data_IF_902434253028
#
_entry.id   IF_902434253028
#
_cell.length_a   1.000
_cell.length_b   1.000
_cell.length_c   1.000
_cell.angle_alpha   90.00
_cell.angle_beta   90.00
_cell.angle_gamma   90.00
#
_symmetry.space_group_name_H-M   'P 1'
#
loop_
_entity.id
_entity.type
_entity.pdbx_description
1 polymer ?
#
# COMPACT_ATOMS: atom_id res chain seq x y z
N UNK A 1 11.20 28.77 13.41
CA UNK A 1 12.06 27.02 13.11
C UNK A 1 11.07 26.24 13.84
N UNK A 2 10.40 25.53 12.86
CA UNK A 2 9.60 24.78 13.64
C UNK A 2 10.16 22.92 14.17
N UNK A 3 10.49 22.92 15.16
CA UNK A 3 10.80 21.68 15.54
C UNK A 3 9.74 20.25 15.26
N UNK A 4 10.39 19.56 14.71
CA UNK A 4 9.39 18.25 14.24
C UNK A 4 9.94 17.59 15.23
N UNK A 5 9.22 17.27 16.31
CA UNK A 5 9.15 16.16 17.30
C UNK A 5 8.66 14.88 16.94
N UNK A 6 10.31 14.13 16.79
CA UNK A 6 10.73 13.16 16.63
C UNK A 6 10.22 12.31 17.78
N UNK A 7 9.22 11.60 17.02
CA UNK A 7 8.07 10.82 18.17
C UNK A 7 9.06 9.01 17.92
N UNK A 8 9.29 8.70 19.24
CA UNK A 8 10.20 7.51 20.32
C UNK A 8 9.83 6.60 18.97
N UNK A 9 11.10 5.78 18.60
CA UNK A 9 10.53 4.30 18.20
C UNK A 9 10.83 3.62 18.82
N UNK A 10 9.36 2.77 19.42
CA UNK A 10 9.11 2.12 20.55
C UNK A 10 9.12 0.41 19.97
N UNK A 11 10.68 0.05 19.61
CA UNK A 11 10.60 -1.21 20.07
C UNK A 11 9.72 -2.70 19.72
N UNK A 12 8.69 -2.01 18.87
CA UNK A 12 7.73 -3.35 17.88
C UNK A 12 7.91 -3.02 16.34
N UNK A 13 8.44 -3.90 15.41
CA UNK A 13 8.46 -3.37 14.37
C UNK A 13 7.23 -4.05 13.74
N UNK A 14 5.94 -3.28 14.23
CA UNK A 14 4.95 -3.73 13.40
C UNK A 14 3.92 -2.83 12.70
N UNK A 15 3.80 -3.58 11.74
CA UNK A 15 3.61 -2.46 10.32
C UNK A 15 2.16 -1.93 11.21
N UNK A 16 2.20 -0.18 10.31
CA UNK A 16 1.46 0.52 11.03
C UNK A 16 1.48 1.57 9.65
N UNK A 17 0.39 2.26 9.62
CA UNK A 17 0.25 3.07 8.66
C UNK A 17 0.55 4.74 9.14
N UNK A 18 1.28 5.10 8.66
CA UNK A 18 2.16 6.40 8.85
C UNK A 18 1.35 8.07 8.15
N UNK A 19 0.83 7.51 7.08
CA UNK A 19 0.37 8.61 6.75
C UNK A 19 -0.95 8.22 5.40
N UNK A 20 -2.46 9.28 5.42
CA UNK A 20 -3.05 8.91 5.12
C UNK A 20 -3.54 10.21 4.19
N UNK A 21 -3.59 10.19 2.72
CA UNK A 21 -4.01 11.50 2.02
C UNK A 21 -4.91 11.22 0.46
N UNK A 22 -5.92 11.93 0.23
CA UNK A 22 -6.65 12.17 -1.26
C UNK A 22 -5.38 12.56 -1.89
N UNK A 23 -5.59 12.05 -3.25
CA UNK A 23 -5.06 12.64 -4.72
C UNK A 23 -6.17 12.90 -5.63
N UNK A 24 -5.86 13.03 -6.67
CA UNK A 24 -6.76 13.57 -7.70
C UNK A 24 -6.63 12.10 -8.37
N UNK A 25 -5.96 10.79 -7.94
CA UNK A 25 -5.58 9.64 -8.63
C UNK A 25 -6.55 8.50 -7.64
N UNK A 26 -6.58 9.24 -6.41
CA UNK A 26 -6.92 8.00 -5.42
C UNK A 26 -7.00 8.26 -4.24
N UNK A 27 -7.08 7.38 -3.38
CA UNK A 27 -6.17 7.09 -1.77
C UNK A 27 -5.20 6.58 -1.69
N UNK A 28 -4.62 7.75 -1.14
CA UNK A 28 -3.21 6.98 -0.91
C UNK A 28 -2.87 6.56 0.98
N UNK A 29 -2.13 5.32 0.84
CA UNK A 29 -1.97 4.79 2.35
C UNK A 29 -0.12 4.81 2.49
N UNK A 30 0.05 5.58 3.34
CA UNK A 30 1.84 5.15 3.68
C UNK A 30 1.94 4.11 4.65
N UNK A 31 2.27 3.26 4.75
CA UNK A 31 2.74 2.26 5.72
C UNK A 31 4.22 1.60 5.82
N UNK A 32 4.98 1.41 7.36
CA UNK A 32 6.20 1.46 7.59
C UNK A 32 6.03 -0.06 8.39
N UNK A 33 7.19 -0.71 7.73
CA UNK A 33 7.97 -1.79 8.23
C UNK A 33 9.09 -2.25 8.32
N UNK A 34 9.78 -2.05 9.36
CA UNK A 34 11.36 -2.51 9.29
C UNK A 34 12.39 -1.81 8.45
N UNK A 35 12.00 -0.52 8.82
CA UNK A 35 12.13 0.98 8.09
C UNK A 35 12.23 0.79 6.40
N UNK A 36 11.43 0.19 5.70
CA UNK A 36 11.02 0.00 4.78
C UNK A 36 9.55 0.96 4.63
N UNK A 37 9.13 1.77 3.81
CA UNK A 37 7.89 2.23 3.33
C UNK A 37 7.02 1.63 2.25
N UNK A 38 6.27 1.08 2.32
CA UNK A 38 4.96 0.63 1.25
C UNK A 38 3.75 1.66 1.10
N UNK A 39 3.92 2.35 -0.34
CA UNK A 39 3.08 3.37 -0.78
C UNK A 39 1.88 2.49 -1.09
N UNK A 40 0.36 2.64 -1.08
CA UNK A 40 -0.64 1.99 -1.48
C UNK A 40 -1.60 3.21 -2.39
N UNK A 41 -1.77 3.03 -3.33
CA UNK A 41 -2.70 3.94 -4.08
C UNK A 41 -3.88 3.30 -4.53
N UNK A 42 -5.02 3.14 -3.94
CA UNK A 42 -6.24 2.77 -4.06
C UNK A 42 -7.47 3.82 -4.93
N UNK A 43 -7.79 3.09 -5.88
CA UNK A 43 -8.30 4.14 -7.06
C UNK A 43 -9.85 3.43 -7.52
N UNK A 44 -10.83 4.20 -8.50
CA UNK A 44 -11.67 3.41 -8.95
C UNK A 44 -11.51 3.94 -10.32
N UNK A 45 -11.88 3.00 -11.31
CA UNK A 45 -11.62 3.25 -12.48
C UNK A 45 -13.01 2.35 -12.95
N UNK A 46 -13.38 3.50 -14.17
CA UNK A 46 -14.62 2.77 -14.81
C UNK A 46 -14.17 2.10 -16.22
N UNK A 47 -14.65 0.50 -16.39
CA UNK A 47 -14.32 0.17 -17.66
C UNK A 47 -15.26 0.61 -18.88
N UNK A 48 -14.99 0.00 -19.91
CA UNK A 48 -15.47 0.49 -20.93
C UNK A 48 -16.89 0.02 -21.15
N UNK A 49 -17.05 -1.20 -20.47
CA UNK A 49 -18.43 -1.90 -20.35
C UNK A 49 -19.18 -1.19 -19.11
N UNK A 50 -18.95 0.03 -18.82
CA UNK A 50 -19.44 1.04 -17.75
C UNK A 50 -19.46 0.14 -16.17
N UNK A 51 -18.97 -0.89 -15.44
CA UNK A 51 -18.15 -1.87 -15.12
C UNK A 51 -17.48 -0.76 -13.92
N UNK A 52 -17.28 -0.76 -12.47
CA UNK A 52 -16.35 0.12 -11.95
C UNK A 52 -15.70 -1.17 -11.34
N UNK A 53 -14.30 -0.91 -11.32
CA UNK A 53 -13.19 -1.46 -11.02
C UNK A 53 -11.78 -0.88 -10.35
N UNK A 54 -11.82 -1.57 -9.25
CA UNK A 54 -10.82 -1.23 -7.97
C UNK A 54 -9.23 -1.32 -8.45
N UNK A 55 -8.83 -0.71 -8.40
CA UNK A 55 -7.13 -0.22 -8.51
C UNK A 55 -6.63 0.00 -7.58
N UNK A 56 -5.22 -0.81 -6.90
CA UNK A 56 -4.40 -1.06 -6.31
C UNK A 56 -2.68 -0.79 -6.85
N UNK A 57 -2.08 -0.01 -6.66
CA UNK A 57 -0.86 0.31 -6.66
C UNK A 57 -0.18 0.24 -5.39
N UNK A 58 1.04 -0.32 -5.52
CA UNK A 58 1.31 -0.50 -4.51
C UNK A 58 3.39 0.02 -4.91
N UNK A 59 3.90 0.65 -3.80
CA UNK A 59 5.16 1.12 -4.47
C UNK A 59 6.43 0.97 -2.96
N UNK A 60 7.55 1.20 -3.37
CA UNK A 60 8.44 1.37 -2.09
C UNK A 60 9.68 2.13 -1.84
N UNK A 61 9.89 2.57 -0.93
CA UNK A 61 10.82 3.79 -1.11
C UNK A 61 12.37 2.88 -0.79
N UNK A 62 12.20 1.75 -1.57
CA UNK A 62 13.30 1.05 -1.00
C UNK A 62 14.08 0.55 -2.70
N UNK A 63 13.15 0.45 -3.09
CA UNK A 63 13.39 0.30 -4.87
C UNK A 63 12.71 1.56 -5.64
N UNK A 64 12.70 2.55 -5.89
CA UNK A 64 12.23 3.71 -6.27
C UNK A 64 12.16 3.52 -8.08
N UNK A 65 10.71 4.07 -8.31
CA UNK A 65 10.36 3.51 -9.83
C UNK A 65 9.83 2.44 -9.71
N UNK A 66 9.62 1.60 -8.81
CA UNK A 66 8.96 0.01 -9.19
C UNK A 66 7.92 -0.02 -8.93
N UNK A 67 6.62 -0.20 -9.23
CA UNK A 67 5.62 -0.22 -8.51
C UNK A 67 4.70 -1.81 -9.03
N UNK A 68 4.33 -2.50 -8.37
CA UNK A 68 3.15 -3.31 -8.52
C UNK A 68 1.52 -2.63 -8.81
N UNK A 69 1.03 -3.25 -9.90
CA UNK A 69 -0.47 -2.57 -9.83
C UNK A 69 -1.02 -3.69 -10.38
N UNK A 70 -2.50 -3.91 -9.45
CA UNK A 70 -3.50 -4.93 -9.69
C UNK A 70 -4.64 -4.26 -9.89
N UNK A 71 -5.52 -4.39 -10.46
CA UNK A 71 -7.09 -4.14 -10.70
C UNK A 71 -8.07 -5.64 -10.46
N UNK A 72 -9.39 -5.08 -9.80
CA UNK A 72 -10.38 -6.03 -9.21
C UNK A 72 -12.01 -5.64 -9.39
N UNK A 73 -12.53 -6.06 -9.35
CA UNK A 73 -13.86 -6.07 -9.13
C UNK A 73 -14.51 -5.42 -7.85
N UNK A 74 -13.37 -5.74 -6.56
CA UNK A 74 -13.32 -5.51 -5.31
C UNK A 74 -11.93 -5.06 -4.95
N UNK A 75 -12.16 -3.93 -4.07
CA UNK A 75 -10.60 -3.31 -3.12
C UNK A 75 -9.70 -4.72 -2.28
N UNK A 76 -10.54 -5.49 -1.77
CA UNK A 76 -9.60 -6.64 -0.89
C UNK A 76 -8.98 -7.90 -2.15
N UNK A 77 -10.05 -7.55 -3.15
CA UNK A 77 -9.36 -8.07 -4.16
C UNK A 77 -8.35 -7.83 -4.74
N UNK A 78 -8.31 -6.81 -4.89
CA UNK A 78 -7.23 -6.05 -5.88
C UNK A 78 -6.00 -5.99 -4.86
N UNK A 79 -5.67 -5.62 -3.54
CA UNK A 79 -5.41 -5.75 -2.31
C UNK A 79 -4.64 -6.94 -2.64
N UNK A 80 -5.47 -8.11 -2.56
CA UNK A 80 -4.87 -8.98 -2.50
C UNK A 80 -4.12 -9.45 -3.53
N UNK A 81 -4.72 -9.01 -4.84
CA UNK A 81 -3.51 -9.71 -6.50
C UNK A 81 -2.44 -9.12 -6.14
N UNK A 82 -2.32 -7.68 -5.98
CA UNK A 82 -1.23 -6.64 -5.69
C UNK A 82 -0.17 -7.13 -4.45
N UNK A 83 -0.83 -8.14 -3.26
CA UNK A 83 0.30 -8.34 -2.16
C UNK A 83 0.72 -9.65 -2.91
N UNK A 84 -0.18 -10.82 -3.59
CA UNK A 84 0.42 -11.99 -4.26
C UNK A 84 1.73 -11.51 -5.57
N UNK A 85 1.65 -10.66 -6.41
CA UNK A 85 2.58 -10.33 -7.09
C UNK A 85 3.86 -9.41 -6.53
N UNK A 86 3.53 -8.85 -5.23
CA UNK A 86 4.60 -8.06 -5.08
C UNK A 86 5.14 -9.34 -4.58
N UNK A 87 5.11 -10.23 -3.75
CA UNK A 87 5.54 -11.42 -2.83
C UNK A 87 6.19 -12.37 -3.95
N UNK A 88 5.84 -12.40 -5.13
CA UNK A 88 6.77 -13.30 -6.23
C UNK A 88 7.76 -12.58 -6.97
N UNK A 89 7.37 -11.00 -7.10
CA UNK A 89 8.33 -10.22 -7.58
C UNK A 89 9.28 -9.47 -6.16
N UNK A 90 9.40 -10.05 -4.93
CA UNK A 90 10.14 -9.54 -3.84
C UNK A 90 11.60 -10.19 -4.48
N UNK A 91 11.82 -11.12 -4.32
CA UNK A 91 13.40 -12.16 -4.68
C UNK A 91 13.70 -11.40 -5.94
N UNK A 92 12.80 -10.99 -7.14
CA UNK A 92 13.30 -10.41 -9.00
C UNK A 92 13.80 -8.98 -8.83
N UNK A 93 12.69 -8.17 -7.85
CA UNK A 93 13.31 -7.02 -8.44
C UNK A 93 14.02 -6.27 -7.02
N UNK A 94 14.10 -6.62 -6.05
CA UNK A 94 14.77 -6.41 -4.55
C UNK A 94 13.81 -5.89 -3.45
N UNK A 95 12.53 -6.02 -3.81
CA UNK A 95 11.11 -5.36 -3.46
C UNK A 95 11.57 -5.84 -1.35
N UNK A 96 11.27 -4.97 -0.83
CA UNK A 96 11.81 -4.94 0.77
C UNK A 96 10.10 -6.39 0.81
N UNK A 97 9.99 -7.16 1.86
CA UNK A 97 9.01 -7.92 2.48
C UNK A 97 8.11 -7.28 3.15
N UNK A 98 6.94 -7.58 2.95
CA UNK A 98 5.48 -6.79 4.23
C UNK A 98 4.51 -7.70 4.11
N UNK A 99 3.96 -7.96 5.73
CA UNK A 99 3.35 -8.93 5.96
C UNK A 99 1.58 -8.43 5.60
N UNK A 100 1.15 -8.72 4.14
CA UNK A 100 0.24 -8.38 3.38
C UNK A 100 -0.71 -8.84 3.93
N UNK A 101 -0.75 -9.80 5.19
CA UNK A 101 -2.47 -9.95 6.26
C UNK A 101 -2.33 -8.81 7.27
N UNK A 102 -1.16 -8.30 7.56
CA UNK A 102 -1.01 -7.21 8.49
C UNK A 102 -1.73 -5.77 7.97
N UNK A 103 -1.35 -6.08 6.22
CA UNK A 103 -1.75 -4.53 5.61
C UNK A 103 -2.94 -4.55 5.53
N UNK A 104 -4.08 -5.80 5.05
CA UNK A 104 -5.55 -5.79 5.15
C UNK A 104 -5.98 -5.70 6.35
N UNK A 105 -5.39 -6.07 7.02
CA UNK A 105 -6.10 -5.81 8.41
C UNK A 105 -5.91 -4.49 9.22
N UNK A 106 -4.92 -3.69 8.62
CA UNK A 106 -4.38 -2.17 9.20
C UNK A 106 -5.59 -1.62 7.50
N UNK A 107 -6.02 -1.47 6.81
CA UNK A 107 -6.72 -1.09 5.66
C UNK A 107 -8.06 -1.34 6.25
N UNK A 108 -8.52 -2.72 6.56
CA UNK A 108 -10.11 -2.63 7.17
C UNK A 108 -10.04 -1.97 8.06
N UNK A 109 -9.15 -1.22 9.08
CA UNK A 109 -9.49 -0.85 10.72
C UNK A 109 -9.91 0.46 10.19
N UNK A 110 -9.38 1.22 9.04
CA UNK A 110 -9.25 2.40 8.58
C UNK A 110 -10.38 2.82 7.65
N UNK A 111 -11.30 1.48 7.37
CA UNK A 111 -12.37 1.65 5.87
C UNK A 111 -11.65 1.99 4.61
N UNK A 112 -10.51 1.76 4.40
CA UNK A 112 -10.06 1.60 3.42
C UNK A 112 -10.25 0.71 2.29
N UNK A 113 -10.54 -1.09 2.59
CA UNK A 113 -11.14 -1.82 2.05
C UNK A 113 -12.07 -2.35 2.57
#
# INVERSE_FOLDING_TARGET
>A
MRERAGKTDDGTDRLRITDQFRTRAGMVYELRQHGARLTLLISERSTDDGSAQWCVEASSNVVPGTAVEHSATTKADALRMTGVQWVADCGVRGLPTFDWEAVARALTAVRAI
#
